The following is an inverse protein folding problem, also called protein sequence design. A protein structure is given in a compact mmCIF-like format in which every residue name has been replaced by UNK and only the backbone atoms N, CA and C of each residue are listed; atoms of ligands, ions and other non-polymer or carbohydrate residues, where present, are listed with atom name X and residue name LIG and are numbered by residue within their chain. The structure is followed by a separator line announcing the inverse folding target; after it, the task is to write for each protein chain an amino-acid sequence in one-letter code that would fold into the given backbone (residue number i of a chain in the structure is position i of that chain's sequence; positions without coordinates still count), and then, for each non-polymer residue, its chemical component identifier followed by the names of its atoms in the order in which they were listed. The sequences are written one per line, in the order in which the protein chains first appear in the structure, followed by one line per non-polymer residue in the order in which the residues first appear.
data_IF_516891391876
#
_entry.id   IF_516891391876
#
_cell.length_a   1.000
_cell.length_b   1.000
_cell.length_c   1.000
_cell.angle_alpha   90.00
_cell.angle_beta   90.00
_cell.angle_gamma   90.00
#
_symmetry.space_group_name_H-M   'P 1'
#
loop_
_entity.id
_entity.type
_entity.pdbx_description
1 polymer ?
#
# COMPACT_ATOMS: atom_id res chain seq x y z
N UNK A 1 -1.97 -32.01 53.36
CA UNK A 1 -1.99 -32.45 51.99
C UNK A 1 -2.66 -31.27 51.05
N UNK A 2 -2.21 -31.03 49.74
CA UNK A 2 -2.19 -30.58 48.96
C UNK A 2 -2.55 -28.76 48.85
N UNK A 3 -1.57 -28.26 48.97
CA UNK A 3 -1.29 -26.36 48.06
C UNK A 3 -1.73 -26.90 46.63
N UNK A 4 -2.49 -25.19 46.04
CA UNK A 4 -2.70 -25.25 44.62
C UNK A 4 -1.91 -24.55 44.28
N UNK A 5 -1.11 -24.18 43.50
CA UNK A 5 -0.35 -23.32 43.53
C UNK A 5 -1.06 -22.66 42.18
N UNK A 6 -1.09 -21.01 42.18
CA UNK A 6 -1.51 -20.15 41.09
C UNK A 6 -1.03 -20.43 39.61
N UNK A 7 -1.58 -19.69 38.91
CA UNK A 7 -0.60 -18.77 37.39
C UNK A 7 -1.93 -18.40 36.44
N UNK A 8 -2.34 -17.79 35.97
CA UNK A 8 -2.79 -17.03 34.95
C UNK A 8 -2.24 -17.31 33.76
N UNK A 9 -2.58 -17.89 32.86
CA UNK A 9 -2.03 -17.27 31.39
C UNK A 9 -3.22 -17.74 30.75
N UNK A 10 -3.87 -17.15 29.37
CA UNK A 10 -4.81 -17.59 28.37
C UNK A 10 -4.75 -16.14 27.40
N UNK A 11 -3.33 -15.99 27.04
CA UNK A 11 -3.27 -15.19 25.57
C UNK A 11 -3.67 -15.93 24.01
N UNK A 12 -4.69 -15.26 24.24
CA UNK A 12 -5.36 -16.19 22.78
C UNK A 12 -4.53 -15.31 21.85
N UNK A 13 -3.58 -16.63 21.27
CA UNK A 13 -2.40 -16.09 20.10
C UNK A 13 -3.74 -16.86 19.05
N UNK A 14 -4.53 -16.35 18.28
CA UNK A 14 -5.35 -16.94 17.32
C UNK A 14 -4.11 -16.16 15.57
N UNK A 15 -3.16 -16.82 15.60
CA UNK A 15 -2.31 -17.22 14.46
C UNK A 15 -3.68 -17.79 13.37
N UNK A 16 -4.23 -17.34 12.78
CA UNK A 16 -4.73 -17.46 11.56
C UNK A 16 -4.63 -16.87 9.82
N UNK A 17 -3.24 -18.22 9.99
CA UNK A 17 -2.66 -18.47 8.59
C UNK A 17 -2.80 -19.63 8.08
N UNK A 18 -3.44 -19.52 6.96
CA UNK A 18 -3.83 -20.77 5.79
C UNK A 18 -4.68 -20.79 4.99
N UNK A 19 -4.31 -20.69 3.47
CA UNK A 19 -5.38 -21.06 2.63
C UNK A 19 -5.83 -19.99 1.40
N UNK A 20 -4.81 -20.03 0.44
CA UNK A 20 -4.70 -20.50 -0.96
C UNK A 20 -3.77 -20.34 -2.22
N UNK A 21 -3.50 -21.35 -2.15
CA UNK A 21 -2.23 -21.46 -3.19
C UNK A 21 -3.34 -21.98 -4.27
N UNK A 22 -3.75 -21.12 -5.13
CA UNK A 22 -4.12 -21.70 -6.62
C UNK A 22 -4.28 -20.21 -7.15
N UNK A 23 -3.08 -20.32 -8.11
CA UNK A 23 -2.53 -19.20 -8.78
C UNK A 23 -3.10 -17.91 -8.76
N UNK A 24 -3.27 -17.22 -7.67
CA UNK A 24 -4.07 -16.36 -6.84
C UNK A 24 -3.03 -15.00 -7.30
N UNK A 25 -3.91 -14.55 -8.03
CA UNK A 25 -3.44 -12.92 -8.54
C UNK A 25 -3.66 -12.19 -7.01
N UNK A 26 -2.18 -11.92 -6.46
CA UNK A 26 -2.49 -11.17 -5.30
C UNK A 26 -2.68 -9.30 -5.16
N UNK A 27 -2.85 -9.18 -6.90
CA UNK A 27 -3.42 -7.66 -7.26
C UNK A 27 -5.08 -7.81 -7.16
N UNK A 28 -5.66 -7.71 -6.08
CA UNK A 28 -6.61 -7.71 -6.11
C UNK A 28 -7.17 -6.52 -5.44
N UNK A 29 -8.75 -5.70 -5.30
CA UNK A 29 -9.12 -4.66 -4.74
C UNK A 29 -8.97 -4.92 -3.68
N UNK A 30 -9.59 -6.16 -3.26
CA UNK A 30 -9.81 -6.44 -1.74
C UNK A 30 -8.76 -6.50 -0.85
N UNK A 31 -7.92 -6.78 -1.57
CA UNK A 31 -6.30 -7.21 -0.76
C UNK A 31 -5.54 -5.28 -1.17
N UNK A 32 -5.90 -4.83 -2.05
CA UNK A 32 -5.63 -3.26 -2.02
C UNK A 32 -5.98 -2.89 -1.13
N UNK A 33 -7.57 -2.93 -0.52
CA UNK A 33 -7.99 -2.04 0.82
C UNK A 33 -7.87 -2.58 2.03
N UNK A 34 -6.90 -3.35 2.16
CA UNK A 34 -6.27 -4.35 3.58
C UNK A 34 -5.20 -3.44 3.67
N UNK A 35 -3.96 -2.46 2.38
CA UNK A 35 -3.51 -1.67 3.13
C UNK A 35 -4.00 -1.18 3.36
N UNK A 36 -3.39 -0.25 4.65
CA UNK A 36 -3.55 0.84 5.65
C UNK A 36 -2.53 1.91 5.57
N UNK A 37 -2.20 3.26 5.75
CA UNK A 37 -1.31 4.26 6.47
C UNK A 37 -0.31 3.60 7.14
N UNK A 38 0.42 4.00 7.08
CA UNK A 38 1.97 3.45 8.08
C UNK A 38 2.19 1.87 7.84
N UNK A 39 1.81 1.37 6.62
CA UNK A 39 1.88 -0.08 6.72
C UNK A 39 3.24 -0.21 5.87
N UNK A 40 4.15 -0.87 6.31
CA UNK A 40 5.50 -1.27 5.77
C UNK A 40 5.36 -1.62 4.48
N UNK A 41 6.76 -1.56 3.49
CA UNK A 41 6.92 -1.98 2.11
C UNK A 41 6.44 -3.38 2.39
N UNK A 42 7.13 -3.87 3.15
CA UNK A 42 7.22 -5.63 2.73
C UNK A 42 6.01 -6.03 3.25
N UNK A 43 5.15 -5.41 3.98
CA UNK A 43 3.50 -6.03 4.41
C UNK A 43 2.76 -5.59 2.73
N UNK A 44 2.72 -4.82 2.42
CA UNK A 44 2.81 -4.21 1.17
C UNK A 44 2.69 -5.08 -0.10
N UNK A 45 3.87 -5.21 0.21
CA UNK A 45 4.75 -6.86 -1.36
C UNK A 45 3.99 -8.25 -1.00
N UNK A 46 3.70 -8.16 0.53
CA UNK A 46 3.14 -9.62 1.12
C UNK A 46 1.72 -9.76 0.57
N UNK A 47 1.23 -8.46 0.92
CA UNK A 47 -0.25 -8.37 0.37
C UNK A 47 -0.85 -8.28 -1.27
N UNK A 48 0.05 -7.31 -1.85
CA UNK A 48 -0.14 -7.66 -3.23
C UNK A 48 0.72 -8.36 -4.21
N UNK A 49 1.81 -8.63 -3.91
CA UNK A 49 2.36 -9.07 -4.61
C UNK A 49 3.82 -8.30 -5.36
N UNK A 50 5.03 -9.19 -5.53
CA UNK A 50 5.88 -8.55 -6.34
C UNK A 50 5.31 -7.05 -6.97
N UNK A 51 5.86 -5.81 -7.32
CA UNK A 51 5.74 -4.80 -7.80
C UNK A 51 6.47 -4.90 -9.44
N UNK A 52 5.76 -3.88 -10.33
CA UNK A 52 6.51 -4.13 -11.60
C UNK A 52 7.57 -3.18 -11.71
N UNK A 53 7.35 -2.03 -11.14
CA UNK A 53 8.45 -1.06 -11.04
C UNK A 53 8.32 -0.76 -9.38
N UNK A 54 10.15 -1.00 -9.31
CA UNK A 54 9.96 0.00 -7.54
C UNK A 54 11.21 0.92 -7.87
N UNK A 55 10.73 2.30 -7.60
CA UNK A 55 11.41 3.37 -7.79
C UNK A 55 10.89 3.98 -6.34
N UNK A 56 12.28 4.76 -5.90
CA UNK A 56 12.28 5.48 -4.07
C UNK A 56 11.02 6.20 -3.90
N UNK A 57 10.54 5.65 -3.16
CA UNK A 57 9.32 6.46 -2.44
C UNK A 57 7.76 6.04 -3.28
N UNK A 58 7.44 4.95 -4.42
CA UNK A 58 7.21 4.74 -4.80
C UNK A 58 6.94 3.11 -5.80
N UNK A 59 5.92 2.15 -5.68
CA UNK A 59 5.89 1.02 -6.37
C UNK A 59 4.58 1.00 -7.20
N UNK A 60 4.76 0.22 -8.30
CA UNK A 60 3.89 0.31 -8.93
C UNK A 60 3.32 -1.02 -9.74
N UNK A 61 2.12 -1.32 -10.05
CA UNK A 61 1.52 -2.84 -10.42
C UNK A 61 1.17 -2.22 -12.25
N UNK A 62 1.25 -2.94 -12.79
CA UNK A 62 0.42 -2.84 -14.02
C UNK A 62 0.46 -3.97 -14.71
N UNK A 63 -1.02 -3.96 -15.11
CA UNK A 63 -1.57 -5.10 -15.79
C UNK A 63 -1.80 -4.79 -17.13
N UNK A 64 -1.73 -4.53 -18.22
CA UNK A 64 -1.43 -4.04 -19.99
C UNK A 64 -2.67 -5.11 -20.26
N UNK A 65 -3.45 -6.59 -20.04
CA UNK A 65 -4.26 -6.89 -20.40
C UNK A 65 -5.59 -6.53 -19.65
N UNK A 66 -5.19 -5.67 -18.31
CA UNK A 66 -7.05 -5.44 -17.87
C UNK A 66 -7.05 -3.85 -17.96
N UNK A 67 -6.05 -3.00 -18.03
CA UNK A 67 -5.64 -1.62 -18.03
C UNK A 67 -5.57 -0.87 -16.99
N UNK A 68 -5.00 -2.21 -16.29
CA UNK A 68 -5.19 -1.37 -14.30
C UNK A 68 -3.76 -1.07 -14.19
N UNK A 69 -3.56 -0.03 -13.49
CA UNK A 69 -2.01 0.66 -12.85
C UNK A 69 -2.82 0.90 -11.21
N UNK A 70 -1.88 0.34 -10.53
CA UNK A 70 -1.68 0.80 -9.24
C UNK A 70 -1.08 0.90 -8.43
N UNK A 71 -0.76 2.32 -7.90
CA UNK A 71 0.83 3.09 -7.03
C UNK A 71 0.04 3.11 -5.58
N UNK A 72 1.51 2.93 -5.22
CA UNK A 72 1.89 2.60 -3.76
C UNK A 72 2.66 4.13 -3.38
N UNK A 73 2.46 4.89 -2.54
CA UNK A 73 3.50 5.94 -2.56
C UNK A 73 4.31 5.77 -0.71
N UNK A 74 5.52 5.80 -0.50
CA UNK A 74 5.90 5.64 0.81
C UNK A 74 6.85 7.14 1.04
N UNK A 75 6.51 6.70 2.53
CA UNK A 75 7.54 8.36 3.20
C UNK A 75 9.24 7.59 2.89
N UNK A 76 9.97 8.24 3.88
CA UNK A 76 11.41 7.88 3.79
C UNK A 76 11.41 6.35 4.45
N UNK A 77 10.74 6.39 5.58
CA UNK A 77 10.70 5.65 6.69
C UNK A 77 10.19 4.07 5.79
N UNK A 78 10.29 4.15 4.93
CA UNK A 78 8.91 3.18 4.23
C UNK A 78 7.55 2.83 4.17
N UNK A 79 7.16 3.80 4.76
CA UNK A 79 5.93 3.56 5.17
C UNK A 79 4.72 4.22 4.32
N UNK A 80 3.37 3.50 4.23
CA UNK A 80 2.47 3.89 3.11
C UNK A 80 2.06 5.25 3.70
N UNK A 81 2.16 6.17 2.33
CA UNK A 81 1.33 7.51 2.54
C UNK A 81 0.23 7.94 1.67
N UNK A 82 -0.04 7.29 0.62
CA UNK A 82 -0.93 7.44 -0.28
C UNK A 82 -1.10 6.06 -1.28
N UNK A 83 -2.30 5.59 -1.59
CA UNK A 83 -2.12 4.51 -3.08
C UNK A 83 -3.50 4.80 -3.83
N UNK A 84 -3.17 4.77 -4.84
CA UNK A 84 -3.97 4.62 -6.07
C UNK A 84 -4.23 3.30 -6.58
N UNK A 85 -5.66 3.25 -7.23
CA UNK A 85 -6.09 1.78 -8.29
C UNK A 85 -6.90 2.45 -9.14
N UNK A 86 -6.31 2.34 -10.59
CA UNK A 86 -6.71 2.95 -11.56
C UNK A 86 -7.50 1.93 -13.25
N UNK A 87 -8.48 1.70 -13.13
CA UNK A 87 -8.82 0.43 -14.13
C UNK A 87 -9.87 1.22 -15.28
N UNK A 88 -10.06 0.99 -15.92
CA UNK A 88 -10.83 0.91 -17.20
C UNK A 88 -12.64 1.60 -16.50
N UNK A 89 -12.75 2.83 -16.53
CA UNK A 89 -13.81 3.29 -16.26
C UNK A 89 -13.95 3.63 -14.41
N UNK A 90 -13.01 3.80 -13.88
CA UNK A 90 -13.08 3.61 -12.23
C UNK A 90 -11.62 4.12 -11.82
N UNK A 91 -11.63 5.08 -11.54
CA UNK A 91 -10.53 5.75 -10.56
C UNK A 91 -10.61 5.95 -8.90
N UNK A 92 -9.49 4.98 -8.28
CA UNK A 92 -9.89 5.35 -7.00
C UNK A 92 -8.55 5.89 -6.07
N UNK A 93 -8.48 6.51 -5.59
CA UNK A 93 -7.06 7.51 -4.95
C UNK A 93 -7.48 7.76 -3.44
N UNK A 94 -6.65 7.10 -2.83
CA UNK A 94 -7.18 7.58 -1.11
C UNK A 94 -5.50 8.36 -0.79
N UNK A 95 -5.82 9.62 -0.82
CA UNK A 95 -5.15 11.09 -0.31
C UNK A 95 -5.08 10.99 1.02
N UNK A 96 -3.82 11.06 2.11
CA UNK A 96 -4.35 11.07 3.42
C UNK A 96 -3.89 11.84 3.75
N UNK A 97 -4.42 12.82 4.93
CA UNK A 97 -3.83 13.88 5.43
C UNK A 97 -2.58 13.81 6.27
N UNK A 98 -1.60 14.23 5.92
CA UNK A 98 0.13 13.96 6.58
C UNK A 98 1.21 13.73 5.56
N UNK A 99 0.69 13.45 4.07
CA UNK A 99 1.46 13.47 3.48
C UNK A 99 2.54 15.27 3.61
N UNK A 100 3.09 15.30 4.31
CA UNK A 100 4.29 16.50 4.11
C UNK A 100 5.08 15.91 3.25
N UNK A 101 4.50 16.52 1.94
CA UNK A 101 5.49 16.48 1.09
C UNK A 101 6.89 17.18 1.20
N UNK A 102 8.09 16.59 1.88
CA UNK A 102 9.25 16.56 1.87
C UNK A 102 9.96 16.26 0.81
N UNK A 103 8.75 15.98 -0.38
CA UNK A 103 9.48 15.34 -2.12
C UNK A 103 8.66 16.26 -3.51
N UNK A 104 8.17 17.75 -2.78
CA UNK A 104 7.56 18.82 -3.57
C UNK A 104 8.47 19.94 -3.55
N UNK A 105 9.30 20.01 -3.49
CA UNK A 105 10.66 21.11 -3.61
C UNK A 105 11.27 21.29 -5.55
N UNK A 106 10.96 20.16 -6.06
CA UNK A 106 11.36 20.49 -7.38
C UNK A 106 10.19 19.77 -8.63
N UNK A 107 9.24 20.57 -8.77
CA UNK A 107 8.62 20.03 -10.07
C UNK A 107 7.36 20.77 -10.08
N UNK A 108 6.86 22.15 -9.37
CA UNK A 108 6.06 22.75 -9.89
C UNK A 108 6.83 23.85 -10.75
N UNK A 109 7.46 23.81 -12.04
CA UNK A 109 7.58 24.51 -12.98
C UNK A 109 5.97 25.49 -13.48
N UNK A 110 6.00 25.85 -12.75
CA UNK A 110 4.38 27.07 -13.25
C UNK A 110 4.67 27.19 -14.67
N UNK A 111 3.97 26.45 -15.57
CA UNK A 111 3.64 26.70 -16.85
C UNK A 111 2.83 28.35 -17.19
N UNK A 112 3.60 29.69 -16.89
CA UNK A 112 2.62 30.71 -16.38
C UNK A 112 2.69 30.95 -18.29
N UNK A 113 1.45 30.25 -18.92
CA UNK A 113 0.78 30.89 -19.71
C UNK A 113 1.70 32.20 -20.82
N UNK A 114 2.06 31.64 -22.01
CA UNK A 114 2.23 33.09 -23.27
C UNK A 114 0.97 33.85 -22.96
N UNK A 115 1.61 35.32 -22.97
CA UNK A 115 0.82 36.17 -23.58
C UNK A 115 1.75 37.20 -23.82
N UNK A 116 1.76 37.37 -25.47
CA UNK A 116 2.29 38.21 -26.15
C UNK A 116 1.21 39.09 -26.61
N UNK A 117 1.60 40.56 -26.76
CA UNK A 117 1.24 41.68 -26.76
C UNK A 117 2.01 41.32 -28.46
#
# INVERSE_FOLDING_TARGET
MNGWKVIGKKSVWVLAAVGLLAGCDKLTVERFNMIRNGDSADMVEATLGTPNTKIPGTWEWVRHDRGLDVLVHFDKDGRVVSKSWTEPGRVHVEDLPGATSEGDAASRTRVDTVHQP
#
